data_IF_694474808454
#
_entry.id   IF_694474808454
#
_cell.length_a   1.000
_cell.length_b   1.000
_cell.length_c   1.000
_cell.angle_alpha   90.00
_cell.angle_beta   90.00
_cell.angle_gamma   90.00
#
_symmetry.space_group_name_H-M   'P 1'
#
loop_
_entity.id
_entity.type
_entity.pdbx_description
1 polymer ?
#
# COMPACT_ATOMS: atom_id res chain seq x y z
N UNK A 1 4.57 -2.16 -16.18
CA UNK A 1 5.57 -2.51 -14.54
C UNK A 1 5.23 -1.32 -13.57
N UNK A 2 4.28 -1.86 -12.89
CA UNK A 2 4.25 -0.39 -11.81
C UNK A 2 5.04 -0.55 -10.35
N UNK A 3 6.01 0.07 -10.12
CA UNK A 3 6.80 0.61 -9.06
C UNK A 3 6.27 1.38 -7.93
N UNK A 4 6.18 1.16 -6.71
CA UNK A 4 6.08 1.98 -5.95
C UNK A 4 7.09 2.31 -4.93
N UNK A 5 7.36 2.92 -4.18
CA UNK A 5 8.53 3.74 -3.42
C UNK A 5 8.33 4.66 -2.25
N UNK A 6 7.99 3.61 -0.86
CA UNK A 6 8.62 4.13 0.24
C UNK A 6 6.88 5.16 0.31
N UNK A 7 5.69 4.45 -0.01
CA UNK A 7 4.29 5.08 -0.02
C UNK A 7 3.81 5.52 1.63
N UNK A 8 3.73 6.59 1.70
CA UNK A 8 2.80 6.66 3.30
C UNK A 8 1.23 6.98 3.10
N UNK A 9 0.63 6.74 3.66
CA UNK A 9 -1.07 7.42 3.51
C UNK A 9 -1.40 7.12 4.68
N UNK A 10 -2.39 8.55 5.18
CA UNK A 10 -2.76 9.09 6.33
C UNK A 10 -4.57 9.52 5.77
N UNK A 11 -4.87 9.35 6.96
CA UNK A 11 -6.15 9.81 7.15
C UNK A 11 -6.36 11.68 7.09
N UNK A 12 -7.07 12.19 6.07
CA UNK A 12 -6.85 13.75 5.92
C UNK A 12 -7.03 14.34 7.55
N UNK A 13 -8.44 13.95 8.14
CA UNK A 13 -8.79 14.62 9.09
C UNK A 13 -8.39 14.69 10.44
N UNK A 14 -7.94 13.24 10.65
CA UNK A 14 -7.27 12.71 11.94
C UNK A 14 -5.56 13.04 11.92
N UNK A 15 -4.92 13.24 10.29
CA UNK A 15 -3.69 12.49 10.44
C UNK A 15 -3.26 11.14 11.19
N UNK A 16 -4.20 10.08 10.74
CA UNK A 16 -3.95 8.89 11.46
C UNK A 16 -3.10 8.24 10.60
N UNK A 17 -1.99 7.73 10.66
CA UNK A 17 -1.49 7.18 9.35
C UNK A 17 -1.68 5.66 9.19
N UNK A 18 -2.03 5.26 7.90
CA UNK A 18 -2.66 4.09 7.61
C UNK A 18 -1.56 2.93 7.17
N UNK A 19 -0.93 3.67 5.97
CA UNK A 19 1.02 3.15 5.34
C UNK A 19 2.23 3.74 5.92
N UNK A 20 2.61 3.08 6.15
CA UNK A 20 4.06 3.67 6.99
C UNK A 20 5.58 3.76 6.12
N UNK A 21 5.09 4.08 4.93
CA UNK A 21 6.74 3.81 3.64
C UNK A 21 6.67 2.31 3.10
N UNK A 22 5.58 1.95 2.50
CA UNK A 22 5.16 0.69 1.65
C UNK A 22 6.51 1.05 0.18
N UNK A 23 6.97 -0.34 -0.08
CA UNK A 23 7.21 -0.52 -1.23
C UNK A 23 6.88 -1.87 -2.05
N UNK A 24 6.30 -1.73 -3.14
CA UNK A 24 5.66 -2.45 -3.92
C UNK A 24 6.00 -2.37 -5.51
N UNK A 25 6.50 -3.36 -5.93
CA UNK A 25 6.81 -4.04 -7.56
C UNK A 25 6.47 -4.75 -8.21
N UNK A 26 5.01 -4.54 -8.90
CA UNK A 26 4.54 -5.16 -9.76
C UNK A 26 4.82 -5.63 -11.03
N UNK A 27 5.46 -6.13 -11.33
CA UNK A 27 5.64 -6.66 -13.28
C UNK A 27 5.24 -7.32 -14.13
N UNK A 28 5.24 -6.79 -15.50
CA UNK A 28 3.86 -6.58 -16.00
C UNK A 28 3.60 -8.18 -16.64
N UNK A 29 2.25 -8.33 -16.99
CA UNK A 29 1.39 -9.78 -16.98
C UNK A 29 1.49 -10.67 -15.82
N UNK A 30 1.73 -9.88 -14.47
CA UNK A 30 1.75 -11.03 -13.24
C UNK A 30 0.43 -10.55 -12.69
N UNK A 31 -0.22 -11.76 -11.98
CA UNK A 31 -1.72 -11.26 -11.16
C UNK A 31 -0.84 -11.24 -10.02
N UNK A 32 -0.98 -10.21 -8.83
CA UNK A 32 -0.89 -10.66 -7.64
C UNK A 32 -2.46 -10.15 -6.19
N UNK A 33 -2.21 -10.46 -5.42
CA UNK A 33 -3.07 -10.82 -4.74
C UNK A 33 -2.48 -9.99 -3.19
N UNK A 34 -3.51 -8.73 -2.81
CA UNK A 34 -3.10 -8.24 -1.25
C UNK A 34 -4.11 -9.02 -0.37
N UNK A 35 -3.27 -9.32 0.71
CA UNK A 35 -4.19 -10.34 1.53
C UNK A 35 -3.97 -9.67 2.85
N UNK A 36 -4.72 -10.39 4.02
CA UNK A 36 -4.49 -9.47 6.09
C UNK A 36 -6.24 -9.34 6.37
N UNK A 37 -5.88 -9.11 7.33
CA UNK A 37 -7.15 -8.70 8.36
C UNK A 37 -7.66 -7.32 8.02
N UNK A 38 -9.04 -7.33 8.30
CA UNK A 38 -9.89 -5.68 8.26
C UNK A 38 -8.82 -4.39 9.09
N UNK A 39 -8.62 -3.30 8.76
CA UNK A 39 -7.93 -2.22 9.09
C UNK A 39 -6.36 -1.89 8.27
N UNK A 40 -5.71 -3.41 8.03
CA UNK A 40 -4.50 -3.49 7.86
C UNK A 40 -4.20 -2.51 6.46
N UNK A 41 -4.52 -1.80 6.14
CA UNK A 41 -4.26 -1.17 4.87
C UNK A 41 -4.00 -1.41 3.55
N UNK A 42 -4.92 -3.01 3.32
CA UNK A 42 -5.07 -3.28 2.36
C UNK A 42 -6.35 -2.51 1.45
#
# INVERSE_FOLDING_TARGET
MLEIKNLHVELEEEGKPILKGVNLTVEAGKVHAIMGPNGSGK
#
